data_IF_535000609721
#
_entry.id   IF_535000609721
#
_cell.length_a   1.000
_cell.length_b   1.000
_cell.length_c   1.000
_cell.angle_alpha   90.00
_cell.angle_beta   90.00
_cell.angle_gamma   90.00
#
_symmetry.space_group_name_H-M   'P 1'
#
loop_
_entity.id
_entity.type
_entity.pdbx_description
1 polymer ?
#
# COMPACT_ATOMS: atom_id res chain seq x y z
N UNK A 1 -25.41 -8.50 -15.26
CA UNK A 1 -25.02 -7.65 -15.76
C UNK A 1 -24.24 -6.61 -14.61
N UNK A 2 -22.41 -6.99 -15.09
CA UNK A 2 -21.49 -6.63 -14.12
C UNK A 2 -21.41 -5.05 -13.89
N UNK A 3 -22.23 -4.60 -12.97
CA UNK A 3 -21.36 -3.06 -12.86
C UNK A 3 -20.09 -2.84 -13.43
N UNK A 4 -19.94 -1.82 -13.82
CA UNK A 4 -18.75 -1.20 -14.17
C UNK A 4 -18.14 -0.83 -12.98
N UNK A 5 -16.76 -0.96 -12.89
CA UNK A 5 -15.79 -0.98 -11.45
C UNK A 5 -15.55 0.15 -11.61
N UNK A 6 -16.37 1.49 -11.06
CA UNK A 6 -15.92 2.74 -11.03
C UNK A 6 -14.78 2.75 -9.92
N UNK A 7 -13.62 3.37 -10.62
CA UNK A 7 -12.58 3.43 -9.64
C UNK A 7 -13.21 4.31 -8.33
N UNK A 8 -13.02 3.40 -7.28
CA UNK A 8 -13.48 3.95 -5.87
C UNK A 8 -12.57 5.08 -5.11
N UNK A 9 -12.52 6.29 -5.00
CA UNK A 9 -11.84 6.74 -3.78
C UNK A 9 -11.56 6.08 -2.74
N UNK A 10 -10.73 6.15 -1.97
CA UNK A 10 -10.06 5.48 -0.79
C UNK A 10 -10.93 6.27 0.52
N UNK A 11 -11.52 5.51 1.49
CA UNK A 11 -12.03 6.01 2.38
C UNK A 11 -10.89 6.90 3.37
N UNK A 12 -9.63 6.51 3.26
CA UNK A 12 -8.96 7.41 3.47
C UNK A 12 -8.33 8.99 2.84
N UNK A 13 -8.81 8.77 1.87
CA UNK A 13 -8.80 9.99 1.00
C UNK A 13 -9.50 11.88 1.37
N UNK A 14 -10.83 10.71 1.97
CA UNK A 14 -11.87 11.90 2.42
C UNK A 14 -11.73 12.84 3.13
N UNK A 15 -10.62 12.76 4.17
CA UNK A 15 -10.15 14.08 4.89
C UNK A 15 -9.70 15.10 4.25
N UNK A 16 -8.83 14.68 3.53
CA UNK A 16 -7.83 15.48 2.54
C UNK A 16 -8.81 15.85 1.20
N UNK A 17 -9.74 15.24 0.66
CA UNK A 17 -9.98 15.62 -0.68
C UNK A 17 -11.37 17.01 -0.46
N UNK A 18 -12.19 16.45 0.50
CA UNK A 18 -13.31 17.31 0.72
C UNK A 18 -12.90 18.31 1.47
N UNK A 19 -12.13 18.56 2.19
CA UNK A 19 -11.71 20.37 2.51
C UNK A 19 -11.17 20.72 1.54
N UNK A 20 -9.85 19.82 0.55
CA UNK A 20 -9.51 20.76 -0.78
C UNK A 20 -10.48 21.11 -1.19
N UNK A 21 -11.68 20.15 -1.84
CA UNK A 21 -12.97 20.73 -2.82
C UNK A 21 -13.85 21.63 -2.05
N UNK A 22 -14.33 21.54 -0.95
CA UNK A 22 -14.85 22.86 -0.67
C UNK A 22 -14.44 24.46 -1.15
N UNK A 23 -12.54 24.18 -0.61
CA UNK A 23 -11.54 25.39 -0.47
C UNK A 23 -12.05 25.88 -2.57
N UNK A 24 -11.93 24.52 -3.28
CA UNK A 24 -12.07 25.51 -4.79
C UNK A 24 -13.52 25.78 -4.93
N UNK A 25 -14.87 24.99 -4.78
CA UNK A 25 -15.54 25.70 -4.50
C UNK A 25 -16.16 27.16 -4.23
N UNK A 26 -15.70 27.45 -2.53
CA UNK A 26 -15.53 28.51 -2.31
C UNK A 26 -15.45 29.57 -3.16
N UNK A 27 -13.65 29.03 -3.29
CA UNK A 27 -12.64 30.07 -3.58
C UNK A 27 -13.30 30.59 -5.42
N UNK A 28 -14.01 29.70 -6.53
CA UNK A 28 -14.36 29.99 -7.62
C UNK A 28 -15.76 30.60 -6.99
N UNK A 29 -16.57 30.45 -6.03
CA UNK A 29 -18.11 31.13 -5.68
C UNK A 29 -17.12 32.70 -5.69
N UNK A 30 -16.59 32.88 -4.93
CA UNK A 30 -15.86 34.27 -4.66
C UNK A 30 -15.39 34.91 -5.69
N UNK A 31 -14.94 34.13 -6.48
CA UNK A 31 -13.94 34.68 -8.02
C UNK A 31 -15.11 35.79 -8.29
N UNK A 32 -16.34 35.03 -8.46
CA UNK A 32 -17.35 35.16 -9.46
C UNK A 32 -17.95 36.87 -8.83
N UNK A 33 -17.83 37.15 -7.53
CA UNK A 33 -18.40 38.28 -7.21
C UNK A 33 -17.29 39.00 -7.01
N UNK A 34 -15.90 39.03 -6.66
CA UNK A 34 -14.50 39.62 -6.64
C UNK A 34 -13.67 39.12 -7.84
N UNK A 35 -13.43 39.34 -9.02
CA UNK A 35 -12.56 38.74 -9.80
C UNK A 35 -10.98 39.67 -9.63
N UNK A 36 -10.31 38.76 -8.86
CA UNK A 36 -9.10 38.85 -8.68
C UNK A 36 -7.86 38.00 -9.36
N UNK A 37 -6.84 38.19 -10.25
CA UNK A 37 -6.19 37.42 -11.02
C UNK A 37 -4.94 36.36 -9.49
N UNK A 38 -5.02 36.99 -8.52
CA UNK A 38 -4.38 36.60 -7.34
C UNK A 38 -5.23 35.28 -6.89
N UNK A 39 -6.74 35.34 -6.56
CA UNK A 39 -7.21 34.72 -6.03
C UNK A 39 -8.05 33.20 -7.34
N UNK A 40 -7.66 33.63 -8.45
CA UNK A 40 -7.59 32.42 -9.50
C UNK A 40 -6.38 31.61 -9.34
N UNK A 41 -5.07 32.23 -9.12
CA UNK A 41 -4.29 31.31 -9.15
C UNK A 41 -4.11 30.82 -7.92
N UNK A 42 -4.22 31.41 -6.71
CA UNK A 42 -5.03 30.46 -5.22
C UNK A 42 -5.58 29.06 -5.41
N UNK A 43 -6.89 29.61 -6.62
CA UNK A 43 -8.21 28.47 -6.55
C UNK A 43 -7.61 27.54 -8.05
N UNK A 44 -6.51 27.87 -8.07
CA UNK A 44 -6.20 26.71 -9.65
C UNK A 44 -5.06 25.52 -9.09
N UNK A 45 -4.24 26.18 -7.86
CA UNK A 45 -3.34 24.96 -7.02
C UNK A 45 -4.15 24.29 -6.04
N UNK A 46 -5.16 25.13 -5.51
CA UNK A 46 -6.20 24.50 -5.03
C UNK A 46 -6.97 22.98 -5.70
N UNK A 47 -7.58 22.85 -7.10
CA UNK A 47 -7.44 22.12 -7.78
C UNK A 47 -6.53 21.57 -8.32
N UNK A 48 -5.48 21.87 -8.55
CA UNK A 48 -4.66 20.80 -8.70
C UNK A 48 -4.13 19.59 -7.84
N UNK A 49 -4.29 20.43 -6.59
CA UNK A 49 -3.68 19.13 -5.60
C UNK A 49 -4.99 19.04 -5.46
N UNK A 50 -6.68 18.92 -5.40
CA UNK A 50 -7.52 18.21 -5.82
C UNK A 50 -7.11 16.87 -6.81
N UNK A 51 -7.64 17.25 -7.65
CA UNK A 51 -7.19 16.31 -8.57
C UNK A 51 -5.61 15.37 -8.74
N UNK A 52 -4.86 15.87 -8.10
CA UNK A 52 -3.46 15.00 -7.16
C UNK A 52 -3.94 14.59 -6.68
N UNK A 53 -4.74 14.70 -5.32
CA UNK A 53 -5.08 13.63 -4.40
C UNK A 53 -6.23 12.99 -4.28
N UNK A 54 -7.16 12.71 -5.05
CA UNK A 54 -8.03 11.99 -5.62
C UNK A 54 -7.84 10.62 -6.57
N UNK A 55 -6.70 11.12 -7.52
CA UNK A 55 -5.67 10.28 -8.03
C UNK A 55 -4.88 9.64 -7.20
N UNK A 56 -4.46 10.16 -6.55
CA UNK A 56 -3.57 9.13 -5.09
C UNK A 56 -4.05 8.38 -4.65
N UNK A 57 -5.50 9.01 -3.87
CA UNK A 57 -6.36 8.26 -3.09
C UNK A 57 -7.58 7.31 -3.92
N UNK A 58 -6.72 6.88 -5.20
CA UNK A 58 -7.72 6.13 -5.96
C UNK A 58 -7.72 3.95 -5.66
N UNK A 59 -8.59 3.64 -6.02
CA UNK A 59 -8.81 2.01 -5.41
C UNK A 59 -9.05 1.62 -6.08
N UNK A 60 -8.77 1.33 -7.07
CA UNK A 60 -9.09 0.23 -8.10
C UNK A 60 -9.87 -1.09 -8.08
N UNK A 61 -10.52 -1.27 -8.35
CA UNK A 61 -11.73 -2.95 -8.30
C UNK A 61 -10.84 -3.41 -9.07
N UNK A 62 -10.16 -4.69 -8.51
CA UNK A 62 -9.58 -5.82 -9.46
C UNK A 62 -9.80 -7.08 -9.24
N UNK A 63 -9.65 -8.16 -10.45
CA UNK A 63 -10.65 -9.38 -10.15
C UNK A 63 -9.10 -9.85 -9.96
N UNK A 64 -8.47 -10.66 -9.12
CA UNK A 64 -7.73 -11.34 -8.89
C UNK A 64 -7.74 -12.90 -9.50
N UNK A 65 -6.64 -13.19 -10.27
CA UNK A 65 -6.03 -14.49 -10.74
C UNK A 65 -7.20 -15.70 -10.21
N UNK A 66 -7.44 -16.81 -11.10
CA UNK A 66 -8.40 -17.91 -10.75
C UNK A 66 -7.85 -19.05 -10.00
N UNK A 67 -6.42 -18.52 -9.05
CA UNK A 67 -5.40 -19.62 -8.55
C UNK A 67 -5.49 -19.17 -7.19
N UNK A 68 -5.30 -20.04 -6.56
CA UNK A 68 -4.19 -19.77 -5.13
C UNK A 68 -3.16 -19.19 -4.51
N UNK A 69 -2.56 -18.93 -5.91
CA UNK A 69 -0.88 -18.70 -5.90
C UNK A 69 -0.94 -17.08 -4.72
N UNK A 70 0.13 -16.35 -4.32
CA UNK A 70 0.52 -15.40 -3.42
C UNK A 70 0.83 -14.27 -4.65
N UNK A 71 -0.27 -13.40 -3.90
CA UNK A 71 -0.36 -12.20 -4.80
C UNK A 71 0.72 -11.02 -4.60
N UNK A 72 0.64 -9.67 -4.91
CA UNK A 72 1.39 -8.39 -4.67
C UNK A 72 0.61 -7.94 -3.73
N UNK A 73 0.88 -7.92 -2.37
CA UNK A 73 0.11 -7.14 -1.57
C UNK A 73 0.19 -5.28 -1.76
N UNK A 74 1.13 -4.91 -2.88
CA UNK A 74 1.09 -4.06 -2.78
C UNK A 74 1.19 -3.27 -4.64
N UNK A 75 1.17 -2.21 -5.20
CA UNK A 75 1.35 -1.82 -6.64
C UNK A 75 3.03 -1.24 -6.50
N UNK A 76 3.61 -1.25 -7.10
CA UNK A 76 5.19 -0.46 -7.24
C UNK A 76 6.38 -1.52 -7.84
N UNK A 77 7.48 -1.07 -8.00
CA UNK A 77 8.47 -1.45 -7.97
C UNK A 77 9.20 -2.90 -7.30
N UNK A 78 10.06 -4.03 -7.67
CA UNK A 78 10.24 -4.49 -6.81
C UNK A 78 12.13 -3.78 -6.55
N UNK A 79 12.27 -3.94 -5.51
CA UNK A 79 13.76 -3.59 -5.56
C UNK A 79 14.27 -3.72 -4.90
N UNK A 80 14.24 -5.07 -4.08
CA UNK A 80 14.79 -6.17 -3.14
C UNK A 80 14.26 -7.52 -3.32
N UNK A 81 15.06 -8.30 -3.87
CA UNK A 81 14.99 -10.24 -2.88
C UNK A 81 16.25 -10.62 -2.58
N UNK A 82 16.44 -10.39 -1.80
CA UNK A 82 17.26 -11.51 -0.88
C UNK A 82 17.13 -12.72 0.44
N UNK A 83 18.08 -13.17 0.55
CA UNK A 83 17.97 -14.25 1.73
C UNK A 83 18.12 -13.55 3.17
N UNK A 84 17.46 -14.02 4.13
CA UNK A 84 17.56 -13.43 5.22
C UNK A 84 16.93 -14.39 6.29
N UNK A 85 17.58 -13.71 7.63
CA UNK A 85 17.25 -15.12 8.94
C UNK A 85 15.81 -14.24 9.79
N UNK A 86 14.84 -14.59 9.34
CA UNK A 86 13.77 -13.98 10.29
C UNK A 86 13.39 -15.10 11.88
N UNK A 87 12.96 -14.41 12.91
CA UNK A 87 13.30 -14.69 14.46
C UNK A 87 12.25 -15.56 14.54
N UNK A 88 11.27 -15.88 13.77
CA UNK A 88 10.14 -16.49 13.65
C UNK A 88 9.81 -17.42 12.58
N UNK A 89 10.28 -16.94 11.28
CA UNK A 89 10.53 -17.69 9.99
C UNK A 89 11.11 -18.70 9.97
N UNK A 90 12.38 -18.15 10.85
CA UNK A 90 13.66 -18.54 10.05
C UNK A 90 14.59 -18.64 9.13
N UNK A 91 15.06 -19.00 7.92
CA UNK A 91 15.81 -18.89 6.79
C UNK A 91 14.90 -18.64 6.09
N UNK A 92 14.80 -17.41 5.30
CA UNK A 92 13.85 -16.33 4.65
C UNK A 92 13.88 -15.56 3.47
N UNK A 93 12.89 -15.24 2.66
CA UNK A 93 13.57 -14.84 1.33
C UNK A 93 12.90 -12.88 1.68
N UNK A 94 13.64 -12.06 1.93
CA UNK A 94 12.39 -10.57 1.45
C UNK A 94 12.39 -10.38 0.16
N UNK A 95 11.33 -9.87 0.06
CA UNK A 95 10.85 -9.34 -1.22
C UNK A 95 10.46 -8.14 -0.99
N UNK A 96 11.08 -6.91 -1.75
CA UNK A 96 10.40 -5.66 -1.25
C UNK A 96 10.22 -5.01 -2.35
N UNK A 97 9.01 -4.40 -2.17
CA UNK A 97 8.17 -3.46 -3.37
C UNK A 97 8.43 -1.44 -3.06
N UNK A 98 8.55 -1.18 -3.65
CA UNK A 98 8.67 -0.07 -3.83
C UNK A 98 7.16 1.09 -4.20
N UNK A 99 6.75 1.47 -3.30
CA UNK A 99 5.20 2.30 -3.88
C UNK A 99 6.11 3.66 -4.26
N UNK A 100 6.08 4.32 -5.39
CA UNK A 100 5.92 6.00 -5.66
C UNK A 100 5.06 6.48 -5.51
N UNK A 101 4.68 7.84 -5.38
CA UNK A 101 3.42 8.59 -5.29
C UNK A 101 2.23 8.40 -5.88
N UNK A 102 3.25 7.86 -7.37
CA UNK A 102 1.89 7.98 -8.41
C UNK A 102 1.29 6.09 -8.53
N UNK A 103 1.98 5.54 -7.41
CA UNK A 103 1.28 3.81 -7.67
C UNK A 103 -0.08 4.16 -6.85
N UNK A 104 -0.86 2.64 -7.11
CA UNK A 104 -2.00 2.80 -5.91
C UNK A 104 -1.37 2.31 -4.30
N UNK A 105 -1.59 3.21 -3.45
CA UNK A 105 -1.11 2.84 -2.04
C UNK A 105 -1.70 2.34 -0.75
N UNK A 106 -3.25 1.52 -1.53
CA UNK A 106 -4.03 0.66 -0.84
C UNK A 106 -3.27 -1.00 -0.80
N UNK A 107 -2.85 -1.27 0.56
CA UNK A 107 -2.51 -2.63 0.38
C UNK A 107 -3.30 -3.81 0.54
N UNK A 108 -3.50 -5.15 0.24
CA UNK A 108 -4.21 -6.04 0.04
C UNK A 108 -3.53 -7.21 0.61
N UNK A 109 -4.36 -8.15 1.30
CA UNK A 109 -4.14 -9.67 1.79
C UNK A 109 -4.15 -10.39 0.40
N UNK A 110 -2.13 -10.71 0.80
CA UNK A 110 -1.64 -11.75 -0.61
C UNK A 110 -2.30 -13.03 -0.70
N UNK A 111 -2.43 -13.64 0.59
CA UNK A 111 -2.92 -15.05 0.47
C UNK A 111 -4.21 -15.39 1.93
N UNK A 112 -4.79 -16.00 2.10
CA UNK A 112 -6.28 -16.20 2.90
C UNK A 112 -5.25 -17.06 3.95
N UNK A 113 -5.83 -16.38 4.62
CA UNK A 113 -5.50 -16.97 6.62
C UNK A 113 -5.25 -16.37 7.75
N UNK A 114 -4.78 -16.68 9.07
CA UNK A 114 -5.54 -16.10 9.99
C UNK A 114 -4.19 -15.38 10.32
N UNK A 115 -4.57 -14.07 10.67
CA UNK A 115 -3.82 -13.42 11.44
C UNK A 115 -2.93 -13.53 12.89
N UNK A 116 -2.12 -13.95 12.83
CA UNK A 116 -1.12 -14.70 14.51
C UNK A 116 -0.16 -13.06 14.98
N UNK A 117 0.01 -12.59 14.08
CA UNK A 117 0.17 -11.20 14.82
C UNK A 117 0.47 -10.08 14.32
N UNK A 118 0.46 -8.50 14.88
CA UNK A 118 0.48 -7.62 14.78
C UNK A 118 1.57 -6.91 15.07
N UNK A 119 2.21 -5.89 14.58
CA UNK A 119 3.85 -5.08 15.67
C UNK A 119 3.90 -3.97 15.39
N UNK A 120 3.59 -2.88 16.07
CA UNK A 120 4.33 -1.65 15.50
C UNK A 120 5.59 -1.01 15.78
N UNK A 121 6.55 -0.84 15.33
CA UNK A 121 7.79 -0.72 15.50
C UNK A 121 7.65 0.97 15.27
N UNK A 122 8.37 1.53 16.52
CA UNK A 122 8.56 3.26 15.79
C UNK A 122 9.69 3.41 15.66
N UNK A 123 9.93 3.84 14.52
CA UNK A 123 11.54 4.43 13.69
C UNK A 123 11.32 5.53 13.33
N UNK A 124 12.77 5.74 12.53
CA UNK A 124 13.02 6.85 11.85
C UNK A 124 12.16 6.61 10.35
N UNK A 125 12.34 8.42 9.82
CA UNK A 125 11.81 8.44 8.12
C UNK A 125 12.30 8.81 7.52
N UNK A 126 13.49 7.47 6.89
CA UNK A 126 14.66 8.00 5.59
C UNK A 126 13.63 7.42 4.49
N UNK A 127 14.20 7.59 3.69
CA UNK A 127 13.47 7.60 1.88
C UNK A 127 13.50 5.85 1.96
N UNK A 128 12.11 5.58 1.47
CA UNK A 128 11.33 4.42 1.41
C UNK A 128 12.56 3.70 0.22
N UNK A 129 13.31 4.22 -0.60
CA UNK A 129 13.76 3.44 -1.04
C UNK A 129 15.39 2.94 -1.04
N UNK A 130 15.92 3.05 0.50
CA UNK A 130 16.75 2.92 0.85
C UNK A 130 16.85 1.76 1.40
N UNK A 131 18.23 0.76 1.56
CA UNK A 131 18.19 -0.52 1.64
C UNK A 131 18.38 -0.19 3.69
N UNK A 132 18.31 0.74 4.02
CA UNK A 132 18.02 0.81 5.67
C UNK A 132 16.93 1.26 6.21
N UNK A 133 15.80 1.67 5.06
CA UNK A 133 14.73 1.81 5.64
C UNK A 133 13.46 0.33 6.13
N UNK A 134 13.90 -0.81 6.05
CA UNK A 134 13.46 -1.84 6.48
C UNK A 134 14.11 -1.83 7.82
N UNK A 135 15.29 -1.54 8.00
CA UNK A 135 15.42 -1.83 9.65
C UNK A 135 15.40 -0.47 10.89
N UNK A 136 15.46 0.94 10.24
CA UNK A 136 15.18 1.80 10.80
C UNK A 136 14.05 2.76 10.77
N UNK A 137 13.02 2.65 9.87
CA UNK A 137 11.57 3.64 9.61
C UNK A 137 10.29 2.87 10.45
N UNK A 138 9.99 3.61 10.54
CA UNK A 138 8.68 3.61 11.08
C UNK A 138 8.18 2.13 10.28
N UNK A 139 7.40 1.42 11.13
CA UNK A 139 7.22 -0.01 10.36
C UNK A 139 5.84 -0.69 11.17
N UNK A 140 4.97 -1.59 10.36
CA UNK A 140 4.04 -2.49 11.03
C UNK A 140 4.07 -3.70 10.37
N UNK A 141 4.21 -4.33 11.09
CA UNK A 141 4.62 -6.03 10.71
C UNK A 141 3.15 -6.99 11.13
N UNK A 142 2.64 -7.13 10.24
CA UNK A 142 2.02 -8.21 10.39
C UNK A 142 2.47 -10.08 10.11
N UNK A 143 1.84 -10.90 10.72
CA UNK A 143 2.05 -12.25 10.68
C UNK A 143 1.06 -13.20 10.24
N UNK A 144 1.21 -13.64 9.32
CA UNK A 144 -0.29 -14.51 8.97
C UNK A 144 0.38 -15.86 8.72
N UNK A 145 -0.56 -16.88 9.00
CA UNK A 145 -0.32 -18.00 8.49
C UNK A 145 -1.96 -18.80 7.98
N UNK A 146 -1.26 -19.62 6.63
CA UNK A 146 -2.64 -20.06 5.82
C UNK A 146 -3.17 -21.35 6.48
N UNK A 147 -4.29 -21.97 5.65
CA UNK A 147 -4.99 -22.85 6.49
C UNK A 147 -4.01 -24.10 6.42
N UNK A 148 -3.15 -24.04 5.19
CA UNK A 148 -2.21 -25.09 5.23
C UNK A 148 -1.11 -24.90 6.24
N UNK A 149 -1.17 -23.93 7.33
CA UNK A 149 0.05 -24.16 8.45
C UNK A 149 1.58 -23.01 7.83
N UNK A 150 1.43 -22.62 6.28
CA UNK A 150 2.64 -21.82 6.20
C UNK A 150 2.39 -20.55 6.56
N UNK A 151 3.41 -19.94 7.03
CA UNK A 151 3.12 -18.79 7.37
C UNK A 151 4.12 -17.70 6.95
N UNK A 152 3.70 -16.38 6.86
CA UNK A 152 4.54 -15.03 5.79
C UNK A 152 4.49 -13.57 6.74
N UNK A 153 5.10 -12.75 6.29
CA UNK A 153 4.99 -11.54 7.33
C UNK A 153 5.07 -10.81 5.91
N UNK A 154 3.88 -9.37 6.22
CA UNK A 154 3.97 -8.24 5.79
C UNK A 154 4.54 -7.19 6.47
N UNK A 155 5.53 -6.38 5.97
CA UNK A 155 6.03 -5.09 6.66
C UNK A 155 5.53 -3.96 5.78
N UNK A 156 4.79 -3.25 6.10
CA UNK A 156 4.85 -1.45 5.94
C UNK A 156 5.37 -0.66 6.10
N UNK A 157 5.96 -0.55 5.90
CA UNK A 157 7.55 0.55 5.97
C UNK A 157 7.16 2.40 5.46
N UNK A 158 6.84 2.96 6.46
CA UNK A 158 6.70 4.48 6.06
C UNK A 158 8.25 4.96 5.21
N UNK A 159 8.30 5.99 4.26
CA UNK A 159 8.94 6.60 3.70
C UNK A 159 9.31 7.92 4.39
N UNK A 160 9.93 8.94 3.75
CA UNK A 160 10.35 10.06 4.55
C UNK A 160 9.46 10.68 5.21
N UNK A 161 8.08 11.58 3.32
CA UNK A 161 6.92 11.67 3.71
C UNK A 161 5.89 11.33 4.33
N UNK A 162 6.00 10.03 4.27
CA UNK A 162 4.88 8.67 4.98
C UNK A 162 5.20 8.87 6.46
N UNK A 163 4.07 9.74 7.20
CA UNK A 163 3.78 9.92 8.62
C UNK A 163 3.03 9.03 9.22
N UNK A 164 2.31 8.31 8.40
CA UNK A 164 1.02 7.30 9.01
C UNK A 164 1.32 6.07 8.06
N UNK A 165 1.42 4.90 8.84
CA UNK A 165 0.75 3.55 8.13
C UNK A 165 -0.79 3.29 8.90
N UNK A 166 -1.54 3.22 7.98
CA UNK A 166 -3.18 2.49 8.67
C UNK A 166 -3.12 1.09 8.31
N UNK A 167 -3.26 -0.06 9.42
CA UNK A 167 -3.31 -1.12 9.10
C UNK A 167 -4.61 -1.68 9.96
N UNK A 168 -5.73 -2.42 9.42
CA UNK A 168 -6.79 -3.42 9.32
C UNK A 168 -6.74 -4.57 9.38
N UNK A 169 -5.66 -5.08 10.07
CA UNK A 169 -5.43 -6.85 10.51
C UNK A 169 -5.74 -6.49 12.09
N UNK A 170 -6.16 -7.67 12.46
CA UNK A 170 -6.35 -7.54 14.10
C UNK A 170 -5.70 -9.18 14.07
N UNK A 171 -5.08 -9.12 15.09
CA UNK A 171 -4.83 -10.95 15.80
C UNK A 171 -5.77 -11.77 15.82
N UNK A 172 -6.25 -12.91 15.70
CA UNK A 172 -6.47 -14.01 15.60
C UNK A 172 -7.58 -13.86 14.47
N UNK A 173 -7.99 -12.75 13.90
CA UNK A 173 -8.80 -12.55 12.93
C UNK A 173 -8.22 -13.44 11.45
N UNK A 174 -9.14 -14.39 11.01
CA UNK A 174 -9.60 -14.64 9.53
C UNK A 174 -9.63 -13.67 8.32
N UNK A 175 -8.90 -13.87 7.59
CA UNK A 175 -8.89 -12.61 6.27
C UNK A 175 -8.51 -13.45 5.18
N UNK A 176 -8.99 -13.07 3.76
CA UNK A 176 -9.33 -13.44 2.78
C UNK A 176 -8.19 -12.71 1.79
N UNK A 177 -7.47 -13.51 0.62
CA UNK A 177 -6.98 -12.82 -0.23
C UNK A 177 -7.80 -11.73 -0.74
N UNK A 178 -7.05 -10.78 -1.47
CA UNK A 178 -7.14 -9.59 -1.92
C UNK A 178 -8.40 -8.56 -0.91
N UNK A 179 -8.49 -8.62 0.53
CA UNK A 179 -9.29 -7.82 1.85
C UNK A 179 -7.76 -6.95 2.03
N UNK A 180 -8.67 -5.66 2.35
CA UNK A 180 -7.90 -4.85 2.80
C UNK A 180 -6.79 -4.98 3.97
N UNK A 181 -5.40 -5.07 3.70
CA UNK A 181 -4.65 -5.21 4.70
C UNK A 181 -4.37 -3.43 5.16
N UNK A 182 -4.23 -2.42 4.63
CA UNK A 182 -3.91 -1.13 5.10
C UNK A 182 -3.82 -0.18 4.07
N UNK A 183 -3.17 0.51 4.37
CA UNK A 183 -2.77 2.29 3.69
C UNK A 183 -1.97 2.74 3.93
N UNK A 184 -0.22 3.09 3.41
CA UNK A 184 0.29 4.20 3.79
C UNK A 184 0.32 5.38 3.23
N UNK A 185 0.55 6.41 3.46
CA UNK A 185 0.37 7.51 2.52
C UNK A 185 1.58 8.27 2.44
N UNK A 186 1.99 8.64 1.34
CA UNK A 186 3.32 9.20 0.35
C UNK A 186 4.40 8.32 0.25
N UNK A 187 4.68 7.79 -0.17
CA UNK A 187 5.96 7.08 -0.66
C UNK A 187 6.34 6.26 0.61
N UNK A 188 5.81 5.06 -0.15
CA UNK A 188 6.48 3.95 1.10
C UNK A 188 6.79 2.43 0.65
N UNK A 189 7.14 1.45 1.27
CA UNK A 189 7.97 0.36 0.70
C UNK A 189 6.76 -0.85 1.54
N UNK A 190 6.80 -1.99 1.12
CA UNK A 190 6.27 -2.98 1.54
C UNK A 190 7.06 -3.93 1.50
N UNK A 191 7.81 -4.53 2.31
CA UNK A 191 8.47 -6.16 2.22
C UNK A 191 7.46 -7.29 2.72
N UNK A 192 7.75 -8.23 1.80
CA UNK A 192 7.32 -10.01 1.95
C UNK A 192 8.02 -10.69 2.78
N UNK A 193 8.32 -11.14 3.85
CA UNK A 193 9.29 -12.38 4.35
C UNK A 193 8.51 -13.76 3.99
N UNK A 194 8.69 -14.68 3.49
CA UNK A 194 8.38 -15.60 3.19
C UNK A 194 9.51 -16.90 3.62
N UNK A 195 9.22 -18.29 3.82
CA UNK A 195 9.84 -19.34 3.83
C UNK A 195 11.54 -19.63 2.75
N UNK A 196 12.16 -20.01 2.85
CA UNK A 196 13.27 -20.23 2.04
C UNK A 196 12.68 -20.74 0.51
N UNK A 197 12.08 -22.17 1.25
CA UNK A 197 11.62 -22.93 0.20
C UNK A 197 10.08 -22.23 -0.86
N UNK A 198 10.02 -20.57 -0.45
CA UNK A 198 9.28 -20.33 -1.35
C UNK A 198 9.45 -19.96 -3.13
N UNK A 199 8.47 -20.11 -3.92
CA UNK A 199 9.16 -20.30 -4.95
C UNK A 199 8.52 -18.93 -5.21
N UNK A 200 9.64 -17.92 -5.95
CA UNK A 200 9.46 -16.71 -6.65
C UNK A 200 9.10 -17.10 -7.94
N UNK A 201 8.40 -16.00 -8.48
CA UNK A 201 8.01 -16.19 -9.98
C UNK A 201 7.88 -14.54 -10.90
N UNK A 202 8.78 -13.90 -10.01
CA UNK A 202 9.31 -12.25 -10.12
C UNK A 202 10.99 -12.07 -9.89
N UNK A 203 11.45 -11.23 -10.72
CA UNK A 203 12.20 -10.86 -10.97
C UNK A 203 12.92 -9.09 -10.78
N UNK A 204 13.95 -9.02 -10.21
CA UNK A 204 14.38 -7.33 -9.54
C UNK A 204 14.17 -6.43 -10.56
N UNK A 205 13.35 -5.58 -10.95
CA UNK A 205 13.20 -4.32 -11.17
C UNK A 205 11.48 -4.66 -11.82
N UNK A 206 10.76 -5.36 -11.85
CA UNK A 206 9.55 -5.88 -11.96
C UNK A 206 8.45 -4.68 -11.33
N UNK A 207 7.57 -4.44 -12.16
CA UNK A 207 6.40 -3.78 -12.15
C UNK A 207 5.45 -4.50 -11.59
N UNK A 208 4.85 -5.05 -10.45
CA UNK A 208 4.03 -5.36 -9.74
C UNK A 208 2.49 -4.87 -9.31
N UNK A 209 1.37 -5.28 -9.37
CA UNK A 209 0.06 -4.71 -9.30
C UNK A 209 0.06 -5.62 -8.09
N UNK A 210 -0.82 -5.33 -6.90
CA UNK A 210 -1.22 -5.10 -5.43
C UNK A 210 -2.87 -6.23 -6.14
N UNK A 211 -3.27 -7.06 -5.47
CA UNK A 211 -4.45 -7.80 -5.69
C UNK A 211 -4.50 -8.58 -7.46
N UNK A 212 -3.16 -8.66 -8.15
CA UNK A 212 -3.08 -8.55 -9.32
C UNK A 212 -1.76 -9.60 -9.87
N UNK A 213 -1.00 -9.67 -9.41
CA UNK A 213 0.29 -9.84 -9.99
C UNK A 213 1.11 -10.80 -8.91
N UNK A 214 1.13 -12.38 -9.79
CA UNK A 214 1.28 -13.31 -8.76
C UNK A 214 2.77 -13.12 -8.20
N UNK A 215 3.11 -13.18 -6.78
CA UNK A 215 4.84 -12.77 -6.24
C UNK A 215 5.30 -14.65 -6.58
N UNK A 216 4.57 -15.31 -6.28
CA UNK A 216 5.20 -16.84 -6.29
C UNK A 216 4.08 -18.11 -5.25
N UNK A 217 4.62 -19.00 -5.07
CA UNK A 217 3.98 -19.96 -4.23
C UNK A 217 4.30 -20.64 -3.53
N UNK A 218 3.74 -20.96 -1.90
CA UNK A 218 4.66 -21.99 -1.17
C UNK A 218 4.47 -23.50 -1.82
N UNK A 219 5.88 -24.08 -1.61
CA UNK A 219 5.87 -25.40 -2.09
C UNK A 219 5.02 -26.74 -0.59
#
# INVERSE_FOLDING_TARGET
GKSQDLCMIAPEGKIIIIPLLLFVLAGTGIQAYYPSEGLKWINLVFAVLTLFSMYFFRDPQRIPPNNNDFLSPADGKVVQIIDVEDEEIGLAKQISIFLSVFNVHRQRVPLSGKVISKQYNSGKFLAAFNHKASLDNEQMVVKFETENGKQYKIKQIAGFIARRILNYMEPENTVQRGERLGFIRFGSRVDIIVPENFQIDISLGDMVQGNKTIIGRFQ
#
